data_IF_760033484831
#
_entry.id   IF_760033484831
#
_cell.length_a   1.000
_cell.length_b   1.000
_cell.length_c   1.000
_cell.angle_alpha   90.00
_cell.angle_beta   90.00
_cell.angle_gamma   90.00
#
_symmetry.space_group_name_H-M   'P 1'
#
loop_
_entity.id
_entity.type
_entity.pdbx_description
1 polymer ?
#
# COMPACT_ATOMS: atom_id res chain seq x y z
N UNK A 1 -13.51 26.66 17.50
CA UNK A 1 -13.54 25.32 17.80
C UNK A 1 -14.16 24.87 19.40
N UNK A 2 -15.41 24.23 19.68
CA UNK A 2 -15.48 23.92 21.18
C UNK A 2 -14.81 22.65 21.14
N UNK A 3 -13.59 22.95 22.39
CA UNK A 3 -12.73 22.09 23.26
C UNK A 3 -13.83 20.85 23.51
N UNK A 4 -13.62 19.29 22.87
CA UNK A 4 -13.73 18.63 22.81
C UNK A 4 -13.81 17.95 24.29
N UNK A 5 -14.31 17.41 25.24
CA UNK A 5 -13.76 17.31 26.51
C UNK A 5 -13.77 15.46 26.19
N UNK A 6 -12.87 15.29 27.24
CA UNK A 6 -12.47 14.02 27.12
C UNK A 6 -13.31 12.04 26.83
N UNK A 7 -14.32 12.93 27.55
CA UNK A 7 -15.72 12.08 28.00
C UNK A 7 -16.88 12.09 26.47
N UNK A 8 -16.42 13.03 25.52
CA UNK A 8 -17.06 13.25 24.23
C UNK A 8 -16.40 12.65 22.75
N UNK A 9 -15.42 12.40 23.23
CA UNK A 9 -14.54 11.62 22.26
C UNK A 9 -15.08 9.79 22.11
N UNK A 10 -15.31 9.88 20.55
CA UNK A 10 -14.88 8.48 19.96
C UNK A 10 -13.74 8.19 20.10
N UNK A 11 -12.62 8.61 20.12
CA UNK A 11 -11.31 7.76 20.19
C UNK A 11 -10.42 8.63 21.17
N UNK A 12 -9.76 7.71 22.46
CA UNK A 12 -8.61 8.49 23.26
C UNK A 12 -7.57 8.23 22.55
N UNK A 13 -6.48 8.63 23.14
CA UNK A 13 -5.03 8.61 22.57
C UNK A 13 -4.61 7.72 23.07
N UNK A 14 -4.87 6.67 23.72
CA UNK A 14 -4.53 5.38 23.54
C UNK A 14 -4.98 4.49 22.52
N UNK A 15 -6.37 5.07 22.11
CA UNK A 15 -6.92 4.16 20.96
C UNK A 15 -6.74 4.23 19.72
N UNK A 16 -5.72 5.73 19.69
CA UNK A 16 -5.72 6.07 18.61
C UNK A 16 -3.67 5.29 17.96
N UNK A 17 -3.10 5.03 19.40
CA UNK A 17 -1.83 4.90 19.41
C UNK A 17 -2.06 3.22 19.13
N UNK A 18 -3.19 2.47 19.70
CA UNK A 18 -3.49 1.09 19.45
C UNK A 18 -3.99 0.55 18.20
N UNK A 19 -4.16 1.95 17.35
CA UNK A 19 -4.83 1.27 15.76
C UNK A 19 -3.65 1.79 15.23
N UNK A 20 -2.88 3.05 15.20
CA UNK A 20 -1.76 3.28 14.42
C UNK A 20 -0.33 2.81 14.21
N UNK A 21 -0.11 2.23 15.90
CA UNK A 21 1.67 1.77 15.89
C UNK A 21 1.17 0.02 15.09
N UNK A 22 0.05 -0.37 15.37
CA UNK A 22 -0.10 -1.79 15.04
C UNK A 22 0.06 -2.33 13.33
N UNK A 23 -0.65 -1.29 12.96
CA UNK A 23 -0.26 -1.17 11.35
C UNK A 23 1.21 -0.39 11.14
N UNK A 24 1.80 0.32 11.80
CA UNK A 24 2.94 0.93 11.02
C UNK A 24 3.81 -0.44 10.98
N UNK A 25 3.71 -1.37 12.33
CA UNK A 25 4.26 -2.61 12.61
C UNK A 25 3.98 -3.33 11.01
N UNK A 26 3.16 -3.63 10.66
CA UNK A 26 2.39 -4.48 9.95
C UNK A 26 2.83 -3.90 8.43
N UNK A 27 2.64 -2.78 8.11
CA UNK A 27 3.27 -2.41 6.55
C UNK A 27 4.98 -2.43 6.85
N UNK A 28 6.03 -2.47 7.59
CA UNK A 28 6.98 -2.68 7.78
C UNK A 28 7.45 -3.98 7.32
N UNK A 29 6.65 -4.83 8.58
CA UNK A 29 7.29 -6.44 7.90
C UNK A 29 6.57 -6.73 7.34
N UNK A 30 5.68 -6.27 6.36
CA UNK A 30 4.89 -6.60 4.64
C UNK A 30 6.08 -6.31 3.87
N UNK A 31 6.69 -4.58 3.64
CA UNK A 31 7.90 -4.14 3.12
C UNK A 31 9.23 -5.25 3.30
N UNK A 32 9.52 -5.66 4.91
CA UNK A 32 10.61 -6.04 4.46
C UNK A 32 10.57 -7.50 4.13
N UNK A 33 9.76 -8.49 4.38
CA UNK A 33 9.44 -9.84 3.28
C UNK A 33 9.83 -9.51 2.19
N UNK A 34 9.14 -8.58 1.36
CA UNK A 34 9.68 -8.25 -0.23
C UNK A 34 11.12 -8.11 -0.57
N UNK A 35 12.22 -7.52 0.42
CA UNK A 35 13.28 -7.20 0.17
C UNK A 35 14.11 -8.87 1.02
N UNK A 36 13.38 -9.51 2.05
CA UNK A 36 13.94 -10.95 2.35
C UNK A 36 13.70 -11.71 1.30
N UNK A 37 12.87 -11.80 0.37
CA UNK A 37 12.48 -12.59 -0.65
C UNK A 37 13.56 -12.49 -1.31
N UNK A 38 13.70 -11.06 -1.93
CA UNK A 38 14.94 -10.28 -2.67
C UNK A 38 15.96 -10.83 -2.88
N UNK A 39 16.42 -10.45 -1.39
CA UNK A 39 17.40 -11.18 -0.97
C UNK A 39 18.01 -12.67 -1.00
N UNK A 40 16.85 -13.48 -0.69
CA UNK A 40 16.98 -15.36 -0.85
C UNK A 40 17.08 -15.53 -1.99
N UNK A 41 16.63 -14.82 -3.57
CA UNK A 41 16.72 -14.74 -4.36
C UNK A 41 18.63 -14.72 -4.88
N UNK A 42 18.94 -13.72 -4.27
CA UNK A 42 20.39 -13.42 -4.45
C UNK A 42 21.14 -14.20 -4.43
N UNK A 43 20.89 -15.18 -3.15
CA UNK A 43 21.38 -16.25 -2.68
C UNK A 43 21.30 -17.70 -3.74
N UNK A 44 20.54 -17.90 -4.52
CA UNK A 44 20.51 -18.35 -5.45
C UNK A 44 21.36 -18.61 -7.22
N UNK A 45 20.33 -17.40 -7.99
CA UNK A 45 21.39 -17.08 -9.13
C UNK A 45 20.74 -14.95 -9.46
N UNK A 46 21.12 -14.69 -9.83
CA UNK A 46 20.87 -13.49 -10.91
C UNK A 46 19.62 -13.41 -11.43
N UNK A 47 19.68 -14.65 -12.52
CA UNK A 47 18.70 -14.92 -13.06
C UNK A 47 16.94 -15.45 -12.37
N UNK A 48 17.47 -15.88 -10.74
CA UNK A 48 16.10 -16.34 -9.85
C UNK A 48 15.82 -14.50 -9.29
N UNK A 49 17.00 -13.45 -9.44
CA UNK A 49 16.45 -12.40 -8.57
C UNK A 49 15.87 -11.46 -9.74
N UNK A 50 16.25 -11.86 -10.82
CA UNK A 50 15.46 -10.81 -11.93
C UNK A 50 13.82 -11.41 -11.92
N UNK A 51 13.92 -12.61 -11.96
CA UNK A 51 12.86 -13.47 -12.19
C UNK A 51 11.36 -12.75 -11.31
N UNK A 52 11.84 -13.10 -9.99
CA UNK A 52 11.48 -12.69 -8.59
C UNK A 52 10.91 -11.29 -8.54
N UNK A 53 11.80 -10.15 -8.81
CA UNK A 53 11.39 -9.08 -9.07
C UNK A 53 10.69 -8.91 -10.19
N UNK A 54 10.75 -9.15 -11.35
CA UNK A 54 9.43 -9.08 -12.30
C UNK A 54 8.11 -9.40 -12.26
N UNK A 55 8.04 -10.52 -11.66
CA UNK A 55 7.20 -11.24 -11.10
C UNK A 55 6.41 -10.45 -9.64
N UNK A 56 7.26 -9.80 -9.01
CA UNK A 56 6.82 -9.21 -7.94
C UNK A 56 6.13 -7.56 -8.21
N UNK A 57 6.55 -7.27 -9.53
CA UNK A 57 6.87 -6.08 -9.91
C UNK A 57 4.92 -5.96 -10.73
N UNK A 58 4.31 -7.00 -11.40
CA UNK A 58 3.24 -7.45 -11.15
C UNK A 58 2.03 -8.16 -10.56
N UNK A 59 2.44 -8.52 -9.17
CA UNK A 59 2.04 -8.83 -7.69
C UNK A 59 2.01 -7.50 -7.45
N UNK A 60 2.59 -6.30 -7.65
CA UNK A 60 2.43 -5.15 -6.46
C UNK A 60 0.99 -4.26 -7.05
N UNK A 61 0.77 -4.31 -8.35
CA UNK A 61 -0.50 -4.16 -9.02
C UNK A 61 -1.59 -4.55 -8.53
N UNK A 62 -1.97 -6.20 -8.68
CA UNK A 62 -3.25 -6.66 -8.00
C UNK A 62 -3.23 -6.41 -6.40
N UNK A 63 -1.96 -6.34 -5.98
CA UNK A 63 -1.97 -6.02 -4.35
C UNK A 63 -2.87 -4.80 -4.21
N UNK A 64 -2.11 -3.43 -4.93
CA UNK A 64 -3.00 -2.15 -4.87
C UNK A 64 -4.38 -2.42 -4.83
N UNK A 65 -5.07 -3.25 -5.71
CA UNK A 65 -6.09 -3.44 -6.27
C UNK A 65 -6.81 -3.95 -5.03
N UNK A 66 -6.22 -4.94 -4.90
CA UNK A 66 -7.34 -5.78 -3.69
C UNK A 66 -7.29 -5.21 -2.32
N UNK A 67 -6.03 -4.16 -1.59
CA UNK A 67 -6.06 -3.06 -0.71
C UNK A 67 -7.31 -1.96 -0.72
N UNK A 68 -7.42 -1.74 -2.23
CA UNK A 68 -7.75 -0.49 -2.60
C UNK A 68 -9.68 -1.00 -2.33
N UNK A 69 -9.53 -1.98 -2.53
CA UNK A 69 -11.21 -2.65 -2.33
C UNK A 69 -11.43 -3.11 -1.16
N UNK A 70 -10.42 -3.34 -0.32
CA UNK A 70 -10.79 -4.07 1.40
C UNK A 70 -10.73 -1.94 2.02
N UNK A 71 -10.45 -1.29 1.72
CA UNK A 71 -10.19 0.53 2.28
C UNK A 71 -11.68 0.77 1.94
N UNK A 72 -12.31 0.51 0.37
CA UNK A 72 -13.76 0.58 0.19
C UNK A 72 -14.35 0.02 1.79
N UNK A 73 -14.37 -1.51 1.58
CA UNK A 73 -15.46 -1.92 2.28
C UNK A 73 -15.01 -1.65 3.80
N UNK A 74 -13.53 -1.35 4.22
CA UNK A 74 -13.52 -0.77 5.50
C UNK A 74 -13.85 0.79 5.94
N UNK A 75 -14.16 1.48 4.57
CA UNK A 75 -14.67 2.67 5.18
C UNK A 75 -16.66 2.26 4.87
N UNK A 76 -16.96 1.76 4.46
CA UNK A 76 -18.45 1.95 3.95
C UNK A 76 -18.85 1.09 6.16
N UNK A 77 -17.81 0.28 6.31
CA UNK A 77 -18.68 -0.46 7.13
C UNK A 77 -18.26 0.28 8.42
N UNK A 78 -17.12 1.16 8.51
CA UNK A 78 -16.79 1.99 9.32
C UNK A 78 -17.86 3.31 9.45
N UNK A 79 -18.34 3.51 7.92
CA UNK A 79 -19.77 4.42 8.03
C UNK A 79 -20.73 3.55 8.85
N UNK A 80 -21.36 2.95 8.71
CA UNK A 80 -22.12 2.04 8.88
C UNK A 80 -22.14 2.01 10.89
N UNK A 81 -20.68 1.28 11.15
CA UNK A 81 -20.81 1.28 12.72
C UNK A 81 -20.91 2.68 13.33
N UNK A 82 -20.16 4.15 12.53
CA UNK A 82 -20.39 5.08 13.09
C UNK A 82 -21.83 5.97 13.62
N UNK A 83 -22.87 5.56 12.08
CA UNK A 83 -24.30 5.28 12.01
C UNK A 83 -25.45 4.88 13.37
N UNK A 84 -24.34 3.71 13.45
CA UNK A 84 -24.85 2.50 14.34
C UNK A 84 -26.10 1.63 13.77
N UNK A 85 -25.25 1.32 12.41
CA UNK A 85 -26.34 0.11 12.04
C UNK A 85 -25.23 -0.89 11.91
N UNK A 86 -25.36 -1.65 13.08
CA UNK A 86 -24.58 -2.75 12.99
C UNK A 86 -24.93 -4.08 12.23
N UNK A 87 -26.21 -4.36 11.73
CA UNK A 87 -26.49 -4.77 10.55
C UNK A 87 -26.13 -4.95 9.25
N UNK A 88 -25.83 -3.35 8.61
CA UNK A 88 -25.19 -3.35 7.75
C UNK A 88 -24.05 -3.29 7.82
N UNK A 89 -23.19 -2.93 8.76
CA UNK A 89 -21.65 -3.11 8.84
C UNK A 89 -21.38 -4.84 8.98
N UNK A 90 -21.96 -5.36 9.31
CA UNK A 90 -21.95 -6.90 9.30
C UNK A 90 -22.05 -7.35 8.11
N UNK A 91 -23.24 -6.93 7.07
CA UNK A 91 -23.83 -7.13 5.50
C UNK A 91 -22.29 -6.73 4.99
N UNK A 92 -21.73 -5.54 5.49
CA UNK A 92 -20.92 -4.82 4.50
C UNK A 92 -19.36 -6.03 4.92
N UNK A 93 -18.87 -6.93 6.32
CA UNK A 93 -18.08 -7.19 6.10
C UNK A 93 -18.19 -8.64 5.35
N UNK A 94 -19.39 -9.55 5.52
CA UNK A 94 -19.92 -10.56 4.45
C UNK A 94 -19.48 -10.20 3.13
N UNK A 95 -19.86 -8.64 2.39
CA UNK A 95 -20.27 -8.76 1.28
C UNK A 95 -18.41 -8.42 0.85
N UNK A 96 -17.61 -7.96 1.10
CA UNK A 96 -16.04 -7.52 1.46
C UNK A 96 -15.42 -8.77 0.98
N UNK A 97 -15.60 -9.59 2.12
CA UNK A 97 -14.83 -10.80 2.33
C UNK A 97 -14.90 -12.08 1.14
N UNK A 98 -16.57 -12.13 0.77
CA UNK A 98 -17.30 -12.75 -0.72
C UNK A 98 -16.67 -12.34 -1.93
N UNK A 99 -16.47 -10.59 -2.23
CA UNK A 99 -16.26 -10.08 -3.30
C UNK A 99 -15.01 -10.29 -3.18
N UNK A 100 -14.47 -9.81 -2.58
CA UNK A 100 -12.57 -10.55 -2.56
C UNK A 100 -12.17 -11.39 -3.13
N UNK A 101 -12.47 -12.99 -2.67
CA UNK A 101 -12.14 -13.98 -2.67
C UNK A 101 -13.09 -14.52 -4.38
N UNK A 102 -13.93 -14.06 -4.31
CA UNK A 102 -14.09 -14.03 -6.40
C UNK A 102 -13.82 -13.29 -7.25
N UNK A 103 -13.32 -11.84 -6.79
CA UNK A 103 -12.83 -10.70 -7.53
C UNK A 103 -11.39 -11.56 -7.86
N UNK A 104 -10.48 -11.89 -6.72
CA UNK A 104 -9.24 -13.06 -6.76
C UNK A 104 -9.06 -13.64 -7.53
N UNK A 105 -9.83 -14.82 -7.26
CA UNK A 105 -10.06 -16.17 -7.88
C UNK A 105 -10.05 -15.60 -9.29
N UNK A 106 -10.96 -14.57 -9.72
CA UNK A 106 -11.13 -14.42 -11.27
C UNK A 106 -9.68 -13.96 -11.97
N UNK A 107 -8.93 -12.69 -10.82
CA UNK A 107 -7.63 -12.42 -11.51
C UNK A 107 -6.93 -13.47 -11.63
N UNK A 108 -6.80 -14.44 -11.04
CA UNK A 108 -5.52 -15.63 -9.97
C UNK A 108 -6.08 -16.05 -11.70
N UNK A 109 -7.27 -16.55 -11.89
CA UNK A 109 -7.19 -17.59 -13.87
C UNK A 109 -6.84 -16.88 -14.98
N UNK A 110 -6.99 -15.39 -14.86
CA UNK A 110 -6.91 -13.98 -15.87
C UNK A 110 -4.86 -14.15 -15.99
N UNK A 111 -4.46 -14.36 -14.88
CA UNK A 111 -3.11 -14.16 -15.11
C UNK A 111 -2.22 -15.47 -15.17
N UNK A 112 -3.07 -16.80 -14.56
CA UNK A 112 -2.37 -17.44 -15.01
C UNK A 112 -2.82 -18.43 -16.47
N UNK A 113 -4.08 -17.84 -16.94
CA UNK A 113 -4.32 -17.78 -18.64
C UNK A 113 -3.39 -16.94 -19.20
N UNK A 114 -2.97 -15.67 -18.74
CA UNK A 114 -2.27 -14.79 -19.84
C UNK A 114 -0.46 -14.67 -18.94
N UNK A 115 0.11 -16.22 -18.77
CA UNK A 115 1.07 -15.76 -18.56
C UNK A 115 2.47 -15.02 -19.20
N UNK A 116 1.77 -16.15 -20.51
CA UNK A 116 2.96 -16.04 -21.73
C UNK A 116 2.98 -14.42 -22.45
N UNK A 117 1.62 -14.17 -22.14
CA UNK A 117 1.31 -12.68 -23.16
C UNK A 117 2.54 -11.76 -21.67
N UNK A 118 2.08 -11.84 -20.77
CA UNK A 118 2.80 -11.21 -19.83
C UNK A 118 4.12 -11.28 -20.05
N UNK A 119 4.35 -12.08 -20.07
CA UNK A 119 5.97 -12.98 -19.69
C UNK A 119 6.62 -12.54 -21.61
N UNK A 120 5.67 -12.26 -22.36
CA UNK A 120 6.78 -12.28 -23.58
C UNK A 120 6.17 -10.82 -24.35
N UNK A 121 5.59 -9.98 -23.84
CA UNK A 121 4.67 -8.94 -24.32
C UNK A 121 4.85 -7.89 -23.44
N UNK A 122 4.57 -7.88 -22.22
CA UNK A 122 4.96 -6.94 -21.06
C UNK A 122 6.76 -6.80 -20.77
N UNK A 123 6.98 -8.00 -20.72
CA UNK A 123 8.81 -8.02 -20.52
C UNK A 123 9.94 -7.95 -21.42
N UNK A 124 8.90 -8.29 -23.07
CA UNK A 124 10.06 -8.98 -24.02
C UNK A 124 10.59 -9.82 -23.44
N UNK A 125 11.98 -10.00 -24.22
CA UNK A 125 12.86 -11.26 -24.45
C UNK A 125 14.29 -10.65 -23.17
N UNK A 126 13.61 -11.65 -21.88
CA UNK A 126 14.07 -11.74 -21.04
C UNK A 126 15.14 -12.90 -21.08
N UNK A 127 15.31 -13.82 -21.57
CA UNK A 127 16.34 -14.78 -21.48
C UNK A 127 15.35 -16.08 -20.62
N UNK A 128 16.12 -17.20 -21.81
CA UNK A 128 14.87 -18.64 -21.69
C UNK A 128 14.77 -19.10 -20.11
N UNK A 129 16.27 -18.47 -19.19
CA UNK A 129 16.09 -19.22 -18.10
C UNK A 129 15.14 -18.27 -16.62
N UNK A 130 15.39 -16.66 -16.91
CA UNK A 130 14.70 -16.15 -16.13
C UNK A 130 13.24 -16.61 -16.82
N UNK A 131 12.92 -16.67 -18.04
CA UNK A 131 11.06 -16.78 -18.24
C UNK A 131 11.00 -17.67 -17.62
N UNK A 132 11.90 -18.78 -17.57
CA UNK A 132 11.11 -20.14 -17.15
C UNK A 132 10.75 -20.58 -15.23
N UNK A 133 11.88 -19.27 -14.51
CA UNK A 133 11.70 -18.97 -13.38
C UNK A 133 10.42 -18.36 -13.16
N UNK A 134 10.61 -17.44 -13.79
CA UNK A 134 9.41 -15.91 -13.59
C UNK A 134 7.95 -16.84 -13.72
N UNK A 135 7.77 -17.83 -15.11
CA UNK A 135 6.41 -18.65 -15.06
C UNK A 135 6.02 -19.05 -13.94
N UNK A 136 7.23 -20.21 -13.74
CA UNK A 136 6.72 -20.89 -12.16
C UNK A 136 6.45 -19.84 -10.97
N UNK A 137 7.10 -19.01 -10.52
CA UNK A 137 6.79 -18.07 -9.71
C UNK A 137 5.54 -17.21 -9.56
N UNK A 138 5.39 -16.75 -10.89
CA UNK A 138 3.89 -15.84 -11.19
C UNK A 138 2.94 -17.30 -10.82
N UNK A 139 2.54 -18.34 -11.23
CA UNK A 139 1.67 -19.14 -11.39
C UNK A 139 1.43 -19.22 -9.65
N UNK A 140 2.58 -19.41 -9.07
CA UNK A 140 2.05 -20.13 -7.40
C UNK A 140 2.19 -18.60 -7.17
N UNK A 141 2.22 -17.39 -7.11
CA UNK A 141 2.01 -16.26 -6.96
C UNK A 141 0.73 -15.89 -7.40
N UNK A 142 -0.06 -15.75 -8.34
CA UNK A 142 -1.21 -16.12 -8.90
C UNK A 142 -2.27 -16.88 -7.68
N UNK A 143 -2.04 -17.91 -7.57
CA UNK A 143 -2.64 -19.30 -7.06
C UNK A 143 -2.66 -18.45 -5.53
N UNK A 144 -1.50 -17.84 -4.95
CA UNK A 144 -1.59 -16.78 -3.53
C UNK A 144 -2.94 -15.94 -3.53
N UNK A 145 -2.95 -15.08 -4.54
CA UNK A 145 -3.62 -14.17 -4.52
C UNK A 145 -5.03 -14.27 -4.03
N UNK A 146 -5.74 -14.88 -4.18
CA UNK A 146 -7.24 -14.89 -3.40
C UNK A 146 -6.67 -15.30 -1.74
N UNK A 147 -5.94 -15.54 -1.46
CA UNK A 147 -5.41 -16.01 0.12
C UNK A 147 -5.12 -14.42 0.41
N UNK A 148 -4.15 -13.49 -0.29
CA UNK A 148 -3.51 -12.37 0.14
C UNK A 148 -5.03 -11.42 0.19
N UNK A 149 -5.79 -11.53 -0.72
CA UNK A 149 -7.28 -10.55 -0.96
C UNK A 149 -8.21 -10.90 0.32
N UNK A 150 -8.05 -12.05 0.80
CA UNK A 150 -8.97 -12.35 1.71
C UNK A 150 -8.17 -12.01 2.95
N UNK A 151 -7.16 -11.75 3.07
CA UNK A 151 -5.93 -11.33 4.22
C UNK A 151 -5.96 -9.99 4.03
N UNK A 152 -5.66 -9.47 3.24
CA UNK A 152 -6.93 -7.74 3.16
C UNK A 152 -8.00 -7.45 3.89
N UNK A 153 -8.59 -7.91 3.07
CA UNK A 153 -10.13 -7.93 3.24
C UNK A 153 -10.37 -8.26 4.89
N UNK A 154 -10.02 -9.49 5.45
CA UNK A 154 -10.65 -9.09 6.98
C UNK A 154 -9.21 -8.65 7.74
N UNK A 155 -8.12 -8.25 7.47
CA UNK A 155 -7.28 -7.18 8.25
C UNK A 155 -8.46 -5.88 8.30
N UNK A 156 -8.69 -5.32 7.22
CA UNK A 156 -9.34 -4.21 6.49
C UNK A 156 -10.44 -4.24 8.16
N UNK A 157 -11.29 -5.20 8.00
CA UNK A 157 -12.19 -5.60 8.73
C UNK A 157 -11.79 -5.56 10.72
N UNK A 158 -11.11 -6.12 10.72
CA UNK A 158 -10.38 -6.05 12.20
C UNK A 158 -9.74 -4.49 12.47
N UNK A 159 -9.19 -4.05 11.99
CA UNK A 159 -9.08 -2.15 12.13
C UNK A 159 -10.39 -1.38 11.81
N UNK A 160 -11.42 -1.56 11.51
CA UNK A 160 -12.36 -1.23 11.25
C UNK A 160 -13.28 -1.48 13.10
N UNK A 161 -13.11 -2.82 13.14
CA UNK A 161 -13.23 -2.57 14.95
C UNK A 161 -12.38 -2.21 15.87
N UNK A 162 -11.59 -1.53 15.05
CA UNK A 162 -10.21 -1.10 15.95
C UNK A 162 -9.27 -1.85 16.80
N UNK A 163 -9.18 -3.33 16.15
CA UNK A 163 -8.19 -4.16 16.44
C UNK A 163 -7.10 -4.74 15.18
N UNK A 164 -6.54 -3.72 14.84
CA UNK A 164 -5.70 -3.94 14.50
C UNK A 164 -3.73 -4.45 14.89
N UNK A 165 -3.77 -5.18 16.01
CA UNK A 165 -3.02 -5.39 16.48
C UNK A 165 -3.40 -7.04 15.87
N UNK A 166 -4.14 -8.11 16.22
CA UNK A 166 -4.51 -9.18 15.74
C UNK A 166 -3.56 -9.50 14.20
N UNK A 167 -4.37 -8.63 12.95
CA UNK A 167 -3.35 -8.53 12.11
C UNK A 167 -2.16 -8.21 11.55
N UNK A 168 -1.46 -7.60 12.87
CA UNK A 168 -0.07 -7.61 12.88
C UNK A 168 0.40 -8.54 13.26
N UNK A 169 0.20 -9.57 14.66
CA UNK A 169 0.89 -10.47 15.02
C UNK A 169 0.38 -11.35 13.91
N UNK A 170 -0.69 -11.36 13.24
CA UNK A 170 -0.65 -12.21 11.90
C UNK A 170 0.15 -12.25 10.85
N UNK A 171 0.84 -10.94 10.49
CA UNK A 171 1.66 -10.85 9.08
C UNK A 171 3.15 -11.43 9.64
N UNK A 172 3.49 -10.64 11.49
CA UNK A 172 4.63 -11.22 11.60
C UNK A 172 4.66 -12.59 11.92
N UNK A 173 3.71 -13.75 12.52
CA UNK A 173 3.95 -15.46 12.31
C UNK A 173 4.08 -15.81 10.85
N UNK A 174 3.47 -15.22 9.90
CA UNK A 174 3.33 -15.67 8.14
C UNK A 174 4.74 -14.93 8.08
N UNK A 175 5.41 -13.81 8.29
CA UNK A 175 6.46 -13.79 7.86
C UNK A 175 7.70 -14.74 8.12
N UNK A 176 7.89 -14.51 9.49
CA UNK A 176 8.44 -15.50 9.61
C UNK A 176 8.79 -16.95 9.28
N UNK A 177 7.47 -17.78 9.15
CA UNK A 177 7.40 -18.79 8.34
C UNK A 177 7.47 -18.65 6.97
N UNK A 178 7.39 -17.61 6.63
CA UNK A 178 7.95 -17.38 4.86
C UNK A 178 9.45 -17.60 5.10
N UNK A 179 10.27 -16.63 5.60
CA UNK A 179 11.33 -16.76 5.98
C UNK A 179 12.04 -17.88 6.36
N UNK A 180 11.75 -18.81 7.14
CA UNK A 180 12.10 -20.21 7.37
C UNK A 180 12.31 -21.12 6.48
N UNK A 181 10.71 -21.12 5.96
CA UNK A 181 9.85 -22.09 5.02
C UNK A 181 11.17 -21.74 3.30
N UNK A 182 11.45 -20.77 3.20
CA UNK A 182 12.16 -20.17 2.17
C UNK A 182 13.85 -20.36 2.29
N UNK A 183 14.39 -20.33 3.80
CA UNK A 183 15.56 -20.41 3.82
C UNK A 183 15.61 -22.64 3.94
N UNK A 184 14.72 -23.21 4.08
CA UNK A 184 14.78 -24.46 3.96
C UNK A 184 14.50 -25.16 2.68
N UNK A 185 13.92 -24.64 1.86
CA UNK A 185 13.89 -24.92 0.60
C UNK A 185 14.80 -24.51 -0.39
N UNK A 186 15.51 -23.55 0.22
CA UNK A 186 16.75 -22.76 -0.94
C UNK A 186 18.27 -23.82 -0.63
N UNK A 187 18.24 -23.76 1.22
CA UNK A 187 19.23 -24.31 1.15
C UNK A 187 19.44 -25.73 1.80
N UNK A 188 18.48 -26.47 2.03
CA UNK A 188 18.19 -27.86 2.43
C UNK A 188 18.12 -28.56 1.00
N UNK A 189 16.46 -28.11 0.57
CA UNK A 189 16.17 -29.06 -0.77
C UNK A 189 16.55 -28.19 -2.26
N UNK A 190 17.57 -27.43 -2.09
CA UNK A 190 17.86 -26.65 -3.60
C UNK A 190 17.07 -26.49 -4.71
N UNK A 191 15.63 -25.97 -4.24
CA UNK A 191 14.04 -26.03 -5.15
C UNK A 191 14.69 -24.70 -6.15
N UNK A 192 15.41 -23.72 -5.13
CA UNK A 192 15.61 -22.77 -5.76
C UNK A 192 14.51 -21.41 -6.24
N UNK A 193 13.92 -20.95 -7.29
CA UNK A 193 13.03 -20.14 -7.00
C UNK A 193 11.82 -20.34 -7.23
N UNK A 194 11.46 -21.76 -7.42
CA UNK A 194 10.36 -22.92 -6.74
C UNK A 194 9.63 -22.76 -5.19
N UNK A 195 10.91 -22.56 -4.67
CA UNK A 195 11.02 -23.26 -3.14
C UNK A 195 10.55 -21.52 -2.45
N UNK A 196 11.30 -20.28 -3.16
CA UNK A 196 10.22 -19.51 -2.69
C UNK A 196 8.77 -19.19 -2.65
N UNK A 197 8.59 -19.44 -4.21
CA UNK A 197 6.78 -19.42 -4.12
C UNK A 197 6.27 -20.19 -3.62
N UNK A 198 6.58 -21.56 -3.29
CA UNK A 198 5.83 -22.10 -2.45
C UNK A 198 5.64 -21.54 -1.21
N UNK A 199 6.80 -21.37 -0.62
CA UNK A 199 7.34 -20.84 0.94
C UNK A 199 6.11 -19.83 0.72
N UNK A 200 6.29 -18.84 0.02
CA UNK A 200 5.10 -17.74 0.01
C UNK A 200 3.66 -17.97 -0.37
N UNK A 201 3.32 -18.56 -0.85
CA UNK A 201 2.16 -19.57 -1.15
C UNK A 201 1.53 -20.30 0.23
N UNK A 202 1.93 -21.05 0.80
CA UNK A 202 1.97 -21.53 2.26
C UNK A 202 1.81 -20.53 2.93
N UNK A 203 2.95 -19.74 3.45
CA UNK A 203 2.37 -18.48 4.41
C UNK A 203 1.24 -17.30 4.38
N UNK A 204 1.05 -17.33 3.09
CA UNK A 204 -0.70 -16.42 2.66
C UNK A 204 -1.46 -17.46 3.25
N UNK A 205 -1.60 -18.68 2.64
CA UNK A 205 -2.50 -19.39 2.57
C UNK A 205 -3.32 -19.53 4.59
N UNK A 206 -1.77 -19.93 5.26
CA UNK A 206 -1.82 -20.14 6.85
C UNK A 206 -2.11 -18.75 7.13
N UNK A 207 -1.94 -17.41 6.79
CA UNK A 207 -2.19 -16.30 7.70
C UNK A 207 -3.72 -15.89 6.99
N UNK A 208 -4.34 -15.97 5.82
CA UNK A 208 -5.22 -16.44 5.63
C UNK A 208 -6.55 -17.17 6.04
N UNK A 209 -6.09 -18.24 6.35
CA UNK A 209 -7.01 -19.30 6.96
C UNK A 209 -7.01 -18.69 8.53
N UNK A 210 -6.31 -18.54 9.20
CA UNK A 210 -6.12 -17.78 10.65
C UNK A 210 -6.96 -16.55 10.62
N UNK A 211 -7.00 -15.67 9.66
CA UNK A 211 -7.57 -14.41 10.32
C UNK A 211 -9.04 -15.02 9.75
N UNK A 212 -9.41 -15.20 8.73
CA UNK A 212 -10.76 -15.82 8.11
C UNK A 212 -11.29 -16.66 9.15
N UNK A 213 -10.59 -17.47 10.02
CA UNK A 213 -11.23 -18.53 11.29
C UNK A 213 -11.80 -17.71 12.41
N UNK A 214 -10.68 -16.48 12.75
CA UNK A 214 -11.06 -15.78 13.70
C UNK A 214 -12.03 -14.93 13.59
N UNK A 215 -12.59 -13.96 12.22
CA UNK A 215 -13.61 -13.47 11.89
C UNK A 215 -14.50 -14.04 12.17
N UNK A 216 -14.99 -15.54 11.95
CA UNK A 216 -15.96 -16.08 12.02
C UNK A 216 -16.55 -16.21 13.76
N UNK A 217 -15.97 -15.79 14.71
CA UNK A 217 -16.27 -15.39 16.12
C UNK A 217 -17.59 -14.54 16.16
N UNK A 218 -18.53 -15.12 16.35
CA UNK A 218 -20.07 -14.31 16.45
C UNK A 218 -20.06 -13.24 17.41
N UNK A 219 -18.88 -13.43 18.67
CA UNK A 219 -18.79 -12.19 19.81
C UNK A 219 -18.30 -11.21 19.46
N UNK A 220 -17.79 -11.29 17.93
CA UNK A 220 -16.94 -10.02 17.36
C UNK A 220 -18.29 -8.68 16.80
N UNK A 221 -18.05 -7.85 17.16
CA UNK A 221 -19.29 -6.52 16.47
C UNK A 221 -19.25 -6.52 14.82
N UNK A 222 -18.21 -6.93 13.92
CA UNK A 222 -18.38 -7.52 12.82
C UNK A 222 -17.56 -9.28 12.67
N UNK A 223 -18.10 -9.96 12.19
CA UNK A 223 -18.11 -11.06 11.83
C UNK A 223 -19.08 -11.89 10.29
N UNK A 224 -18.22 -12.23 9.86
CA UNK A 224 -18.66 -12.93 8.80
C UNK A 224 -19.73 -14.27 8.87
N UNK A 225 -20.37 -14.45 8.37
CA UNK A 225 -21.69 -15.83 8.44
C UNK A 225 -20.90 -16.71 8.28
N UNK A 226 -21.33 -18.17 9.39
CA UNK A 226 -20.48 -19.40 8.91
C UNK A 226 -21.39 -20.37 7.77
N UNK A 227 -21.59 -19.20 6.76
CA UNK A 227 -22.70 -19.79 5.55
C UNK A 227 -21.72 -19.93 4.15
N UNK A 228 -21.80 -21.14 3.81
CA UNK A 228 -21.30 -20.84 2.19
C UNK A 228 -21.69 -20.69 1.43
N UNK A 229 -23.41 -20.37 1.69
CA UNK A 229 -23.94 -19.55 0.76
C UNK A 229 -24.13 -18.18 0.34
N UNK A 230 -23.30 -17.53 -0.58
CA UNK A 230 -23.45 -16.22 -0.61
C UNK A 230 -24.61 -15.64 -0.89
N UNK A 231 -25.25 -14.65 -0.41
CA UNK A 231 -26.15 -13.74 -1.20
C UNK A 231 -25.68 -12.44 -1.05
N UNK A 232 -25.49 -12.48 -2.55
CA UNK A 232 -25.14 -11.14 -3.28
C UNK A 232 -26.10 -9.97 -2.72
N UNK A 233 -25.58 -8.83 -2.07
CA UNK A 233 -26.00 -7.64 -1.84
C UNK A 233 -25.36 -6.33 -2.74
N UNK A 234 -25.75 -5.99 -3.94
CA UNK A 234 -25.41 -5.33 -4.90
C UNK A 234 -25.21 -3.80 -4.61
N UNK A 235 -26.30 -3.49 -3.68
CA UNK A 235 -25.98 -1.65 -2.95
C UNK A 235 -24.99 -1.65 -2.46
N UNK A 236 -24.88 -2.81 -1.22
CA UNK A 236 -23.79 -2.60 -0.45
C UNK A 236 -22.05 -2.54 -1.84
N UNK A 237 -22.21 -3.73 -2.59
CA UNK A 237 -20.82 -4.24 -3.28
C UNK A 237 -20.69 -2.56 -4.09
N UNK A 238 -21.80 -1.77 -4.56
CA UNK A 238 -21.39 -0.71 -5.53
C UNK A 238 -21.14 0.58 -4.73
N UNK A 239 -21.18 0.45 -3.10
CA UNK A 239 -20.96 1.63 -2.50
C UNK A 239 -19.51 0.77 -1.65
N UNK A 240 -19.07 -0.65 -1.90
CA UNK A 240 -17.58 -0.27 -1.73
C UNK A 240 -16.55 -0.39 -2.90
N UNK A 241 -17.33 -0.52 -4.06
CA UNK A 241 -16.64 -0.23 -5.36
C UNK A 241 -16.98 1.19 -5.70
N UNK A 242 -17.63 1.70 -5.27
CA UNK A 242 -17.73 3.51 -5.35
C UNK A 242 -16.65 4.01 -5.09
N UNK A 243 -15.86 3.53 -4.18
CA UNK A 243 -14.47 3.88 -3.43
C UNK A 243 -13.20 2.91 -3.73
N UNK A 244 -13.11 1.77 -4.14
CA UNK A 244 -12.33 0.85 -4.31
C UNK A 244 -11.64 1.15 -5.72
N UNK A 245 -12.82 1.12 -6.82
CA UNK A 245 -12.47 1.74 -7.82
C UNK A 245 -12.34 2.63 -8.08
N UNK A 246 -12.62 3.68 -7.97
CA UNK A 246 -11.64 5.00 -8.22
C UNK A 246 -9.96 5.22 -7.22
N UNK A 247 -9.83 4.38 -6.06
CA UNK A 247 -8.49 4.25 -5.57
C UNK A 247 -7.70 3.27 -6.26
N UNK A 248 -8.44 2.36 -6.48
CA UNK A 248 -7.49 0.96 -7.35
C UNK A 248 -6.93 1.53 -8.32
N UNK A 249 -7.34 2.21 -9.26
CA UNK A 249 -7.17 3.09 -10.28
C UNK A 249 -6.16 3.98 -10.90
N UNK A 250 -6.00 4.84 -9.35
CA UNK A 250 -5.46 5.96 -8.83
C UNK A 250 -4.25 5.00 -8.26
N UNK A 251 -4.03 4.18 -8.13
CA UNK A 251 -2.51 3.30 -7.55
C UNK A 251 -2.10 2.55 -9.05
N UNK A 252 -2.93 1.86 -9.66
CA UNK A 252 -2.90 1.60 -10.93
C UNK A 252 -1.81 2.82 -12.08
N UNK A 253 -2.63 3.59 -12.02
CA UNK A 253 -2.07 4.60 -12.83
C UNK A 253 -0.81 5.17 -12.11
N UNK A 254 -0.30 5.01 -11.27
CA UNK A 254 0.81 5.47 -10.10
C UNK A 254 2.17 4.62 -10.79
N UNK A 255 1.79 2.72 -10.93
CA UNK A 255 2.62 2.38 -11.26
C UNK A 255 3.15 2.29 -12.89
N UNK A 256 1.66 2.66 -13.69
CA UNK A 256 2.67 3.20 -15.09
C UNK A 256 3.14 4.31 -15.12
N UNK A 257 3.10 5.31 -14.53
CA UNK A 257 3.81 6.57 -14.53
C UNK A 257 4.99 6.55 -14.16
N UNK A 258 5.46 5.56 -12.89
CA UNK A 258 6.75 4.96 -12.21
C UNK A 258 7.80 4.12 -13.59
N UNK A 259 7.03 3.37 -14.50
CA UNK A 259 7.84 2.65 -15.42
C UNK A 259 8.13 4.10 -16.51
N UNK A 260 7.27 5.00 -16.96
CA UNK A 260 7.60 6.21 -17.86
C UNK A 260 8.72 6.75 -17.32
N UNK A 261 8.76 7.24 -16.01
CA UNK A 261 9.88 7.91 -15.09
C UNK A 261 10.86 7.25 -15.19
N UNK A 262 10.91 5.61 -15.21
CA UNK A 262 12.05 5.09 -14.75
C UNK A 262 12.72 5.03 -16.34
N UNK A 263 12.04 4.69 -17.41
CA UNK A 263 12.44 5.03 -18.71
C UNK A 263 13.30 6.27 -19.00
N UNK A 264 13.03 6.83 -18.20
CA UNK A 264 13.38 8.39 -18.66
C UNK A 264 15.06 8.40 -17.94
N UNK A 265 14.54 7.51 -16.65
CA UNK A 265 16.14 7.70 -15.65
C UNK A 265 17.15 7.27 -16.79
N UNK A 266 16.49 5.85 -17.31
CA UNK A 266 17.69 4.81 -18.03
C UNK A 266 18.75 5.69 -19.04
N UNK A 267 18.31 6.74 -19.15
CA UNK A 267 18.75 7.52 -20.50
C UNK A 267 20.25 7.97 -19.74
N UNK A 268 20.29 8.22 -18.37
CA UNK A 268 21.46 8.83 -17.40
C UNK A 268 22.48 8.01 -16.77
N UNK A 269 22.73 6.67 -17.96
CA UNK A 269 23.01 5.22 -17.47
C UNK A 269 23.19 4.74 -16.02
N UNK A 270 23.82 3.48 -16.00
CA UNK A 270 23.75 2.42 -14.85
C UNK A 270 23.64 3.38 -13.83
N UNK A 271 24.87 3.97 -13.38
CA UNK A 271 24.72 4.45 -12.23
C UNK A 271 23.08 5.60 -11.39
N UNK A 272 22.86 5.36 -12.29
CA UNK A 272 21.13 6.64 -12.49
C UNK A 272 20.33 5.88 -11.64
N UNK A 273 20.32 4.61 -12.96
CA UNK A 273 19.74 3.81 -12.14
C UNK A 273 19.77 2.79 -11.32
N UNK A 274 20.82 2.16 -10.66
CA UNK A 274 21.42 2.09 -9.37
C UNK A 274 21.25 2.95 -8.45
N UNK A 275 21.50 4.20 -8.00
CA UNK A 275 21.09 5.49 -7.14
C UNK A 275 19.39 5.24 -7.18
N UNK A 276 18.43 5.53 -8.11
CA UNK A 276 17.02 5.91 -8.24
C UNK A 276 16.66 4.31 -7.43
N UNK A 277 17.10 2.81 -7.91
CA UNK A 277 16.83 1.83 -7.33
C UNK A 277 16.64 1.99 -5.42
N UNK A 278 18.08 2.05 -5.19
CA UNK A 278 18.77 2.29 -4.23
C UNK A 278 18.00 3.48 -2.76
N UNK A 279 17.97 4.50 -3.53
CA UNK A 279 17.00 5.87 -3.14
C UNK A 279 15.32 5.38 -2.65
N UNK A 280 15.52 4.66 -4.03
CA UNK A 280 13.50 4.43 -4.01
C UNK A 280 13.58 3.46 -2.70
N UNK A 281 14.57 2.48 -2.46
CA UNK A 281 14.69 1.34 -1.43
C UNK A 281 14.47 2.25 -0.08
N UNK A 282 15.17 2.99 0.02
CA UNK A 282 16.02 3.78 1.69
C UNK A 282 14.62 4.80 1.71
N UNK A 283 14.45 4.92 0.81
CA UNK A 283 12.98 6.48 0.99
C UNK A 283 11.50 5.63 1.53
N UNK A 284 11.46 4.43 1.33
CA UNK A 284 10.09 3.83 1.81
C UNK A 284 10.20 3.90 3.46
N UNK A 285 11.17 3.60 3.43
CA UNK A 285 11.71 3.68 5.13
C UNK A 285 10.88 5.27 5.92
N UNK A 286 10.97 6.27 5.02
CA UNK A 286 10.54 7.60 5.63
C UNK A 286 9.01 7.72 5.37
N UNK A 287 8.47 7.10 4.45
CA UNK A 287 7.26 7.16 3.89
C UNK A 287 6.35 6.35 4.87
N UNK A 288 6.97 4.90 5.51
CA UNK A 288 5.72 3.73 5.69
C UNK A 288 5.12 4.51 7.36
N UNK A 289 5.39 4.81 7.84
CA UNK A 289 4.96 5.41 9.16
C UNK A 289 4.09 6.30 8.71
N UNK A 290 4.41 7.09 8.07
CA UNK A 290 2.87 7.85 7.55
C UNK A 290 1.59 7.78 6.61
N UNK A 291 2.12 6.56 6.19
CA UNK A 291 1.36 5.66 5.22
C UNK A 291 0.10 4.82 6.41
N UNK A 292 0.83 4.44 7.25
CA UNK A 292 0.23 3.82 8.63
C UNK A 292 -0.85 4.75 9.38
N UNK A 293 -0.59 5.53 9.64
CA UNK A 293 -1.26 6.55 10.45
C UNK A 293 -2.29 7.38 9.39
N UNK A 294 -2.46 7.19 8.00
CA UNK A 294 -3.19 7.48 7.18
C UNK A 294 -4.36 6.03 6.86
N UNK A 295 -3.99 5.04 7.27
CA UNK A 295 -4.70 3.77 6.78
C UNK A 295 -5.72 3.82 8.28
N UNK A 296 -5.03 4.35 9.46
CA UNK A 296 -5.81 4.36 10.51
C UNK A 296 -6.84 5.46 10.74
N UNK A 297 -6.41 6.47 9.75
CA UNK A 297 -6.87 7.67 10.65
C UNK A 297 -8.48 7.41 9.18
N UNK A 298 -8.04 6.89 8.25
CA UNK A 298 -9.31 6.65 7.38
C UNK A 298 -10.40 5.42 7.99
N UNK A 299 -10.13 4.64 8.85
CA UNK A 299 -11.08 4.23 9.76
C UNK A 299 -12.08 5.34 10.26
N UNK A 300 -11.09 5.82 11.62
CA UNK A 300 -11.44 7.16 12.25
C UNK A 300 -12.28 8.10 12.07
N UNK A 301 -12.02 8.52 10.83
CA UNK A 301 -12.61 9.73 10.07
C UNK A 301 -13.72 9.39 9.61
N UNK A 302 -13.69 8.24 8.64
CA UNK A 302 -15.00 7.27 8.44
C UNK A 302 -16.19 7.13 9.25
N UNK A 303 -15.70 6.71 10.74
CA UNK A 303 -16.93 6.43 12.05
C UNK A 303 -16.87 7.60 12.41
N UNK A 304 -16.43 9.12 12.37
CA UNK A 304 -16.99 10.32 12.45
C UNK A 304 -18.41 10.70 11.78
N UNK A 305 -17.89 10.26 10.11
CA UNK A 305 -18.63 10.83 9.28
C UNK A 305 -20.22 9.94 9.73
N UNK A 306 -20.08 8.83 9.50
CA UNK A 306 -21.23 7.60 10.05
C UNK A 306 -21.65 8.33 11.10
N UNK A 307 -21.27 9.21 12.11
CA UNK A 307 -22.14 9.65 13.11
C UNK A 307 -22.59 10.71 13.07
N UNK A 308 -22.60 11.45 11.63
CA UNK A 308 -22.64 12.61 11.46
C UNK A 308 -22.32 13.79 12.16
N UNK A 309 -20.62 13.60 12.72
CA UNK A 309 -19.91 14.15 13.56
C UNK A 309 -18.84 14.81 12.73
N UNK A 310 -18.82 15.48 11.92
CA UNK A 310 -17.86 16.17 11.25
C UNK A 310 -17.11 17.04 12.18
N UNK A 311 -17.05 17.85 13.54
CA UNK A 311 -16.24 18.51 14.40
C UNK A 311 -15.36 17.49 14.81
N UNK A 312 -15.44 16.32 15.17
CA UNK A 312 -14.28 15.04 15.54
C UNK A 312 -13.70 14.66 14.38
N UNK A 313 -14.60 14.73 13.34
CA UNK A 313 -13.76 14.07 11.61
C UNK A 313 -12.32 15.48 12.07
N UNK A 314 -12.78 16.56 11.79
CA UNK A 314 -11.62 17.61 11.89
C UNK A 314 -10.72 17.73 12.60
N UNK A 315 -11.09 17.25 13.98
CA UNK A 315 -10.44 17.21 15.45
C UNK A 315 -9.23 15.54 14.89
N UNK A 316 -10.04 14.80 14.78
CA UNK A 316 -8.97 14.00 14.09
C UNK A 316 -7.48 13.85 13.26
N UNK A 317 -8.74 14.51 12.68
CA UNK A 317 -7.49 15.13 10.84
C UNK A 317 -6.60 15.89 11.18
N UNK A 318 -6.50 16.75 11.93
CA UNK A 318 -5.99 17.81 12.63
C UNK A 318 -4.94 17.03 13.70
N UNK A 319 -5.26 16.16 14.52
CA UNK A 319 -4.43 15.26 14.94
C UNK A 319 -3.11 14.73 14.44
N UNK A 320 -3.99 13.72 14.13
CA UNK A 320 -3.00 12.72 12.90
C UNK A 320 -2.01 13.18 12.00
N UNK A 321 -2.56 14.35 11.44
CA UNK A 321 -1.61 15.39 10.75
C UNK A 321 -0.41 15.86 11.37
N UNK A 322 -0.78 16.44 13.08
CA UNK A 322 0.35 16.78 13.61
C UNK A 322 1.39 15.30 13.96
N UNK A 323 1.09 14.10 14.46
CA UNK A 323 1.31 12.93 14.73
C UNK A 323 1.84 12.65 13.45
N UNK A 324 1.93 12.33 11.95
CA UNK A 324 2.52 12.14 10.90
C UNK A 324 3.17 12.84 10.77
N UNK A 325 3.57 14.76 10.92
CA UNK A 325 4.73 15.22 10.31
C UNK A 325 5.85 15.29 12.00
N UNK A 326 5.08 14.89 12.76
CA UNK A 326 6.18 14.38 13.95
C UNK A 326 6.71 13.09 13.73
N UNK A 327 6.06 12.35 13.50
CA UNK A 327 6.46 10.62 13.33
C UNK A 327 7.54 10.21 12.35
N UNK A 328 7.42 11.43 11.09
CA UNK A 328 8.19 11.54 9.47
C UNK A 328 9.32 12.43 9.79
N UNK A 329 9.41 13.44 10.79
CA UNK A 329 10.78 14.18 10.89
C UNK A 329 11.31 13.14 11.86
N UNK A 330 10.80 12.15 12.57
CA UNK A 330 11.88 11.21 13.42
C UNK A 330 12.82 10.19 12.63
N UNK A 331 11.50 9.60 11.65
CA UNK A 331 11.94 8.73 10.63
C UNK A 331 12.99 9.21 9.80
N UNK A 332 12.82 10.35 8.87
CA UNK A 332 13.39 11.03 8.59
C UNK A 332 15.04 11.49 8.73
N UNK A 333 14.79 11.91 9.95
CA UNK A 333 16.32 12.02 10.93
C UNK A 333 16.90 10.51 11.41
N UNK A 334 16.21 9.56 11.68
CA UNK A 334 16.93 8.17 11.46
C UNK A 334 17.18 7.91 10.50
N UNK A 335 16.60 7.91 9.05
CA UNK A 335 17.24 7.04 7.89
C UNK A 335 18.27 7.76 7.75
N UNK A 336 18.45 9.72 7.93
CA UNK A 336 19.41 10.26 7.78
C UNK A 336 20.97 9.98 8.36
N UNK A 337 20.98 9.67 10.05
CA UNK A 337 22.04 9.45 10.63
C UNK A 337 22.50 7.94 9.96
N UNK A 338 21.28 7.07 9.59
CA UNK A 338 21.78 5.80 9.22
C UNK A 338 22.45 5.44 7.70
N UNK A 339 22.05 7.07 7.09
CA UNK A 339 22.56 6.68 5.44
C UNK A 339 24.03 6.11 4.92
N UNK A 340 24.97 6.73 5.96
CA UNK A 340 26.11 6.20 5.29
C UNK A 340 26.45 4.67 5.83
N UNK A 341 26.25 3.99 7.09
CA UNK A 341 25.99 2.94 7.06
C UNK A 341 25.20 1.72 6.01
N UNK A 342 23.92 2.47 5.71
CA UNK A 342 23.39 2.20 4.83
C UNK A 342 24.08 1.79 3.32
N UNK A 343 24.20 2.81 2.59
CA UNK A 343 24.95 3.18 1.49
C UNK A 343 26.23 1.97 1.69
N UNK A 344 27.13 1.65 2.83
CA UNK A 344 28.20 0.83 2.54
C UNK A 344 28.19 -0.60 2.03
N UNK A 345 26.55 -0.83 2.27
CA UNK A 345 26.45 -1.98 2.49
C UNK A 345 26.33 -2.39 0.98
N UNK A 346 25.77 -1.07 0.16
CA UNK A 346 25.69 -1.52 -1.20
C UNK A 346 26.54 -1.31 -1.62
N UNK A 347 27.23 -2.26 -2.70
CA UNK A 347 27.98 -2.43 -3.57
C UNK A 347 28.14 -1.38 -4.74
N UNK A 348 27.83 0.02 -4.92
CA UNK A 348 27.50 1.30 -5.62
C UNK A 348 28.72 1.78 -5.68
N UNK A 349 29.14 2.23 -7.15
CA UNK A 349 29.78 3.44 -7.74
C UNK A 349 29.91 4.47 -6.95
N UNK A 350 31.06 5.60 -6.68
CA UNK A 350 31.15 6.75 -6.19
C UNK A 350 30.21 7.74 -6.63
N UNK A 351 29.75 7.83 -8.10
CA UNK A 351 28.65 8.18 -8.63
C UNK A 351 27.19 8.05 -8.33
N UNK A 352 27.27 6.78 -8.35
CA UNK A 352 25.37 6.35 -7.43
C UNK A 352 25.69 6.39 -5.90
N UNK A 353 26.43 6.81 -5.26
CA UNK A 353 26.40 7.02 -3.82
C UNK A 353 26.19 8.19 -3.97
N UNK A 354 26.70 9.15 -4.59
CA UNK A 354 26.89 10.32 -4.62
C UNK A 354 24.99 11.37 -5.02
N UNK A 355 24.75 10.32 -6.00
CA UNK A 355 23.33 10.67 -6.47
C UNK A 355 22.10 10.11 -5.28
N UNK A 356 22.61 8.92 -4.81
CA UNK A 356 21.63 8.40 -3.62
C UNK A 356 21.47 9.12 -2.71
N UNK A 357 22.69 9.71 -2.10
CA UNK A 357 22.53 10.73 -1.32
C UNK A 357 21.50 11.98 -1.03
N UNK A 358 22.08 12.55 -2.45
CA UNK A 358 21.09 13.97 -2.83
C UNK A 358 20.05 13.33 -2.64
N UNK A 359 19.04 12.28 -3.45
CA UNK A 359 17.92 11.34 -3.42
C UNK A 359 17.31 11.88 -1.77
N UNK A 360 17.77 10.92 -1.20
CA UNK A 360 17.65 10.27 0.37
C UNK A 360 17.16 11.87 0.88
N UNK A 361 18.62 13.29 1.07
CA UNK A 361 17.91 14.22 1.40
C UNK A 361 16.90 14.75 0.88
N UNK A 362 17.22 15.28 -0.20
CA UNK A 362 15.91 15.97 -1.04
C UNK A 362 14.32 15.67 -0.75
N UNK A 363 14.42 14.16 -1.10
CA UNK A 363 13.05 13.53 -0.46
C UNK A 363 13.13 13.66 1.38
N UNK A 364 13.69 13.55 2.05
CA UNK A 364 13.68 13.68 3.34
C UNK A 364 12.90 15.43 3.86
N UNK A 365 13.68 16.08 2.86
CA UNK A 365 13.21 17.33 3.54
C UNK A 365 11.82 17.84 2.35
N UNK A 366 11.57 17.27 1.63
CA UNK A 366 9.79 16.93 0.85
C UNK A 366 8.96 16.28 1.49
N UNK A 367 9.47 15.21 2.58
CA UNK A 367 8.54 14.38 2.99
C UNK A 367 8.24 15.00 4.49
N UNK A 368 9.08 15.96 4.89
CA UNK A 368 8.67 16.52 6.10
C UNK A 368 7.88 17.51 6.06
N UNK A 369 7.93 18.58 5.04
CA UNK A 369 7.02 19.77 4.53
C UNK A 369 6.09 19.34 3.59
N UNK A 370 5.70 18.74 2.68
CA UNK A 370 4.75 18.57 1.61
C UNK A 370 3.83 17.30 1.69
N UNK A 371 4.75 16.35 1.84
CA UNK A 371 3.92 15.04 1.88
C UNK A 371 2.32 14.91 3.00
N UNK A 372 2.84 15.08 4.07
CA UNK A 372 1.51 14.79 4.47
C UNK A 372 0.22 15.55 4.46
N UNK A 373 0.31 16.61 3.59
CA UNK A 373 -0.64 17.63 2.96
C UNK A 373 -1.15 17.10 2.06
N UNK A 374 -0.17 16.05 0.76
CA UNK A 374 -0.35 15.65 -0.54
C UNK A 374 -1.23 14.52 -0.21
N UNK A 375 -0.86 13.36 0.76
CA UNK A 375 -1.46 11.91 1.12
C UNK A 375 -2.41 11.49 1.61
N UNK A 376 -2.10 12.69 3.02
CA UNK A 376 -2.94 12.49 4.17
C UNK A 376 -4.93 12.94 3.66
N UNK A 377 -4.76 14.14 3.31
CA UNK A 377 -6.40 14.54 2.84
C UNK A 377 -7.32 13.90 1.82
N UNK A 378 -6.33 12.78 0.98
CA UNK A 378 -7.17 11.92 0.07
C UNK A 378 -7.62 10.99 0.79
N UNK A 379 -7.32 10.77 1.66
CA UNK A 379 -7.50 9.84 2.72
C UNK A 379 -8.70 10.17 3.46
N UNK A 380 -8.87 11.14 3.71
CA UNK A 380 -9.81 11.89 4.60
C UNK A 380 -10.82 12.10 3.18
N UNK A 381 -10.90 12.11 2.02
CA UNK A 381 -11.83 12.36 1.05
C UNK A 381 -12.74 10.83 0.75
N UNK A 382 -11.62 9.81 0.43
CA UNK A 382 -12.03 8.54 0.42
C UNK A 382 -12.83 8.00 1.86
N UNK A 383 -12.30 8.08 2.70
CA UNK A 383 -12.91 7.87 3.90
C UNK A 383 -14.15 8.83 3.98
N UNK A 384 -15.04 9.55 3.36
CA UNK A 384 -15.96 10.75 3.29
C UNK A 384 -17.04 9.85 2.04
N UNK A 385 -16.32 9.28 1.64
CA UNK A 385 -17.13 8.76 0.32
C UNK A 385 -16.44 9.36 -1.56
N UNK A 386 -16.10 10.54 -0.84
CA UNK A 386 -15.39 11.27 -2.22
C UNK A 386 -14.16 10.73 -2.80
N UNK A 387 -14.17 9.68 -3.72
CA UNK A 387 -13.22 9.30 -3.75
C UNK A 387 -12.57 9.47 -5.15
N UNK A 388 -13.68 10.05 -5.85
CA UNK A 388 -13.44 10.37 -7.55
C UNK A 388 -12.33 11.78 -7.64
N UNK A 389 -12.74 12.32 -7.02
CA UNK A 389 -11.73 13.79 -6.59
C UNK A 389 -10.32 13.68 -6.27
N UNK A 390 -10.00 12.74 -5.14
CA UNK A 390 -8.78 12.29 -5.08
C UNK A 390 -7.78 11.36 -6.69
N UNK A 391 -9.02 10.72 -6.95
CA UNK A 391 -8.22 9.86 -8.12
C UNK A 391 -7.70 10.82 -9.02
N UNK A 392 -8.90 11.90 -9.52
CA UNK A 392 -8.93 12.85 -10.85
C UNK A 392 -7.84 13.60 -10.72
N UNK A 393 -7.59 14.46 -9.42
CA UNK A 393 -6.34 15.17 -9.07
C UNK A 393 -5.09 14.54 -8.96
N UNK A 394 -4.72 13.68 -8.27
CA UNK A 394 -3.81 12.69 -8.61
C UNK A 394 -3.13 12.31 -10.29
N UNK A 395 -4.68 11.36 -10.63
CA UNK A 395 -3.83 11.22 -12.55
C UNK A 395 -3.35 12.54 -13.02
N UNK A 396 -4.36 13.42 -12.88
CA UNK A 396 -4.05 15.02 -13.86
C UNK A 396 -2.63 15.55 -13.37
N UNK A 397 -2.51 15.39 -11.69
CA UNK A 397 -0.77 15.78 -11.41
C UNK A 397 0.74 14.78 -11.65
N UNK A 398 0.02 13.43 -12.06
CA UNK A 398 0.63 12.31 -12.29
C UNK A 398 1.34 12.65 -13.75
N UNK A 399 0.20 13.04 -14.88
CA UNK A 399 0.69 13.35 -16.12
C UNK A 399 1.24 14.24 -16.32
N UNK A 400 0.47 15.49 -15.82
CA UNK A 400 0.66 17.20 -16.13
C UNK A 400 2.35 17.13 -15.21
N UNK A 401 2.17 17.32 -13.71
CA UNK A 401 3.37 17.50 -12.80
C UNK A 401 4.86 16.32 -13.32
N UNK A 402 4.32 15.51 -12.78
CA UNK A 402 5.41 14.03 -12.59
C UNK A 402 5.86 13.39 -13.75
N UNK A 403 5.36 13.39 -14.75
CA UNK A 403 6.03 13.26 -16.04
C UNK A 403 6.38 14.03 -16.93
N UNK A 404 5.61 15.23 -17.08
CA UNK A 404 5.94 16.61 -18.10
C UNK A 404 6.99 16.98 -17.32
N UNK A 405 7.30 17.38 -16.12
CA UNK A 405 8.04 18.18 -15.17
C UNK A 405 9.21 17.49 -15.09
N UNK A 406 9.38 16.30 -15.14
CA UNK A 406 10.32 15.03 -15.35
C UNK A 406 11.12 15.46 -16.35
N UNK A 407 10.74 15.22 -18.02
CA UNK A 407 11.12 15.57 -18.99
C UNK A 407 12.28 16.82 -18.90
N UNK A 408 11.22 18.12 -18.51
CA UNK A 408 11.70 19.22 -18.15
C UNK A 408 12.94 19.63 -17.70
N UNK A 409 12.75 18.84 -16.42
CA UNK A 409 13.99 18.85 -15.72
C UNK A 409 15.06 18.63 -15.74
N UNK A 410 14.96 16.97 -16.27
CA UNK A 410 16.07 15.91 -16.42
C UNK A 410 16.74 16.86 -17.86
N UNK A 411 16.07 16.96 -18.98
CA UNK A 411 16.79 17.10 -19.66
C UNK A 411 16.83 18.93 -20.57
N UNK A 412 16.05 19.40 -20.02
CA UNK A 412 15.53 20.73 -20.93
C UNK A 412 16.63 21.61 -19.46
N UNK A 413 16.64 21.17 -17.99
CA UNK A 413 17.07 22.12 -17.15
C UNK A 413 18.52 21.37 -16.73
N UNK A 414 18.91 20.41 -17.42
CA UNK A 414 20.15 19.71 -17.56
C UNK A 414 20.64 19.16 -15.91
N UNK A 415 19.19 18.57 -15.11
CA UNK A 415 19.62 17.78 -13.79
C UNK A 415 19.82 16.59 -13.87
N UNK A 416 19.73 16.25 -15.00
CA UNK A 416 19.39 14.54 -15.11
C UNK A 416 18.61 13.72 -14.15
N UNK A 417 18.92 12.55 -13.56
CA UNK A 417 17.95 11.72 -13.05
C UNK A 417 17.59 12.39 -11.76
N UNK A 418 18.38 13.81 -11.03
CA UNK A 418 17.74 14.48 -9.72
C UNK A 418 16.81 15.27 -10.36
N UNK A 419 16.58 15.39 -11.54
CA UNK A 419 15.18 16.34 -12.20
C UNK A 419 14.20 15.51 -11.75
N UNK A 420 13.99 14.38 -12.51
CA UNK A 420 12.90 13.62 -12.21
C UNK A 420 12.22 13.25 -10.71
N UNK A 421 13.16 13.49 -9.50
CA UNK A 421 12.79 13.43 -8.37
C UNK A 421 12.19 14.94 -7.96
N UNK A 422 12.99 16.18 -8.51
CA UNK A 422 12.44 17.69 -8.08
C UNK A 422 10.51 17.37 -9.14
N UNK A 423 10.41 17.23 -10.21
CA UNK A 423 9.25 16.90 -10.54
C UNK A 423 8.28 15.74 -9.49
N UNK A 424 8.74 15.19 -8.99
CA UNK A 424 8.23 14.34 -7.61
C UNK A 424 7.79 15.36 -7.17
N UNK A 425 8.50 16.05 -6.50
CA UNK A 425 8.09 17.11 -5.55
C UNK A 425 7.68 18.48 -5.75
N UNK A 426 7.15 18.67 -7.25
CA UNK A 426 6.60 19.83 -7.99
C UNK A 426 4.93 18.99 -7.65
N UNK A 427 4.94 17.74 -8.10
CA UNK A 427 3.68 16.95 -8.49
C UNK A 427 2.89 16.74 -6.97
N UNK A 428 3.48 16.59 -5.53
CA UNK A 428 3.30 16.55 -4.50
C UNK A 428 3.05 18.10 -3.82
N UNK A 429 3.57 19.13 -4.50
CA UNK A 429 3.19 20.59 -3.72
C UNK A 429 2.13 21.19 -4.81
N UNK A 430 1.72 20.70 -6.18
CA UNK A 430 0.63 20.95 -6.51
C UNK A 430 -0.76 20.15 -6.23
N UNK A 431 -0.91 19.49 -5.06
CA UNK A 431 -1.47 18.09 -4.97
C UNK A 431 -1.61 18.55 -3.60
N UNK A 432 -0.97 19.06 -2.68
CA UNK A 432 -1.34 19.39 -0.90
C UNK A 432 -1.90 20.85 -1.57
N UNK A 433 -1.77 21.23 -2.33
CA UNK A 433 -2.28 22.96 -2.26
C UNK A 433 -3.84 22.57 -2.59
N UNK A 434 -3.99 21.96 -3.92
CA UNK A 434 -5.59 21.27 -4.44
C UNK A 434 -6.37 20.84 -3.32
N UNK A 435 -5.67 19.94 -2.59
CA UNK A 435 -6.52 18.99 -1.35
C UNK A 435 -6.25 19.68 -0.15
N UNK A 436 -5.55 21.12 0.37
CA UNK A 436 -6.15 21.79 1.19
C UNK A 436 -7.00 22.36 1.21
N UNK A 437 -6.96 23.25 -0.26
CA UNK A 437 -8.52 23.75 -1.10
C UNK A 437 -9.71 23.13 -0.44
N UNK A 438 -9.59 22.23 -0.87
CA UNK A 438 -10.65 21.47 -0.95
C UNK A 438 -11.11 21.01 0.43
N UNK A 439 -10.35 20.69 1.20
CA UNK A 439 -10.54 20.34 2.27
C UNK A 439 -11.03 21.63 3.35
N UNK A 440 -10.22 22.56 3.25
CA UNK A 440 -10.74 24.07 3.94
C UNK A 440 -12.01 24.91 3.61
N UNK A 441 -12.67 24.45 2.20
CA UNK A 441 -13.73 24.51 1.40
C UNK A 441 -14.88 23.96 1.79
N UNK A 442 -14.63 22.55 2.90
CA UNK A 442 -15.83 21.55 3.51
C UNK A 442 -16.24 21.11 2.41
N UNK A 443 -15.86 21.18 1.09
CA UNK A 443 -16.59 20.10 0.04
C UNK A 443 -17.09 18.57 0.31
N UNK A 444 -15.76 18.05 1.12
CA UNK A 444 -15.46 16.48 1.25
C UNK A 444 -16.81 16.22 2.63
N UNK A 445 -17.18 17.21 2.81
CA UNK A 445 -17.91 17.02 4.25
C UNK A 445 -19.97 16.44 3.30
N UNK A 446 -20.22 16.76 2.49
CA UNK A 446 -21.25 16.49 1.62
C UNK A 446 -21.36 15.51 1.03
N UNK A 447 -20.75 14.45 1.19
CA UNK A 447 -20.16 13.38 0.51
C UNK A 447 -20.61 12.24 1.74
N UNK A 448 -20.87 11.02 1.02
CA UNK A 448 -21.25 10.22 2.12
C UNK A 448 -21.20 8.85 1.83
N UNK A 449 -20.30 7.33 1.90
CA UNK A 449 -20.34 6.22 1.53
C UNK A 449 -21.87 5.22 2.09
N UNK A 450 -22.31 5.62 2.77
CA UNK A 450 -23.50 4.86 2.56
C UNK A 450 -24.75 5.83 2.97
#
# INVERSE_FOLDING_TARGET
>A
MKNLTNEQRFFSNADLARLFFPIAVEQFLEYSLGLANSLMAASVSESAVSAVSLVEFVMALFISIFTAIATGGSVVASQYLGSKQSGNARNTADQLVWFSLIFAIFIALAIIVLKDLILDKVFGDIGEQVRRDASHYLVFSAISAPFLALYAAAAAIFRTMSNAKLPMYIMAAANLLNVLLTAISIYTFHTGVLGIAISTLIARAIACFVIVYLLLDIKLKLHIRKSLIYKFDYEIIKKILNIGVPYGFENSMFYVGRIIVLSLVSLFGTASIAANAVGGTIVMFQVLPGMAIGTGLSVVVARCIGANDFNQAKFYVRKSMLSIYIVQFFSTAAVLLLLEPLLRVYNLSSEAINLTRQIVWYHGIAMCLIWPLAYTYPTVFRAAGDAKYPMIVNLACMFACRIVLAYIFALTFDLGMIGTWFAMFADWAVKAVLFVRRYANGTWMKFRAI
#
